data_IF_737454636025
#
_entry.id   IF_737454636025
#
_cell.length_a   1.000
_cell.length_b   1.000
_cell.length_c   1.000
_cell.angle_alpha   90.00
_cell.angle_beta   90.00
_cell.angle_gamma   90.00
#
_symmetry.space_group_name_H-M   'P 1'
#
loop_
_entity.id
_entity.type
_entity.pdbx_description
1 polymer ?
#
# COMPACT_ATOMS: atom_id res chain seq x y z
N UNK A 1 -0.42 -9.65 9.82
CA UNK A 1 -1.03 -10.43 8.66
C UNK A 1 -0.75 -10.50 7.30
N UNK A 2 -1.23 -11.51 6.87
CA UNK A 2 -1.19 -11.52 5.52
C UNK A 2 -2.38 -12.40 4.68
N UNK A 3 -2.65 -11.76 3.36
CA UNK A 3 -3.70 -11.74 2.67
C UNK A 3 -3.51 -12.28 1.14
N UNK A 4 -4.01 -12.99 0.52
CA UNK A 4 -3.70 -13.33 -1.28
C UNK A 4 -5.20 -13.53 -1.62
N UNK A 5 -5.17 -12.82 -2.63
CA UNK A 5 -6.25 -12.18 -3.77
C UNK A 5 -6.60 -12.82 -4.62
N UNK A 6 -7.36 -13.64 -5.11
CA UNK A 6 -7.08 -14.12 -6.40
C UNK A 6 -8.35 -14.19 -7.87
N UNK A 7 -8.48 -14.48 -8.56
CA UNK A 7 -9.01 -13.55 -9.59
C UNK A 7 -9.81 -12.58 -9.61
N UNK A 8 -11.21 -12.14 -9.13
CA UNK A 8 -11.57 -10.76 -8.85
C UNK A 8 -12.56 -10.71 -7.86
N UNK A 9 -11.82 -10.77 -6.53
CA UNK A 9 -12.55 -10.52 -5.43
C UNK A 9 -12.62 -9.31 -5.39
N UNK A 10 -13.45 -9.16 -4.65
CA UNK A 10 -14.29 -7.23 -4.33
C UNK A 10 -14.41 -7.75 -2.56
N UNK A 11 -12.94 -7.11 -1.56
CA UNK A 11 -13.03 -7.61 -0.13
C UNK A 11 -12.67 -5.94 0.11
N UNK A 12 -13.57 -5.65 1.93
CA UNK A 12 -12.78 -4.79 2.63
C UNK A 12 -12.41 -5.20 4.38
N UNK A 13 -11.21 -4.66 4.09
CA UNK A 13 -10.43 -5.55 5.47
C UNK A 13 -10.45 -4.37 6.55
N UNK A 14 -10.22 -4.50 7.33
CA UNK A 14 -10.40 -3.58 8.77
C UNK A 14 -9.47 -4.65 9.57
N UNK A 15 -8.31 -4.37 9.95
CA UNK A 15 -7.45 -5.16 11.01
C UNK A 15 -7.74 -4.19 12.84
N UNK A 16 -7.63 -5.54 13.52
CA UNK A 16 -7.37 -4.70 14.74
C UNK A 16 -6.51 -3.48 15.43
N UNK A 17 -6.64 -2.70 16.45
CA UNK A 17 -5.89 -2.18 16.65
C UNK A 17 -4.35 -2.45 17.08
N UNK A 18 -3.25 -2.38 17.15
CA UNK A 18 -1.61 -3.22 17.90
C UNK A 18 -0.83 -1.60 18.05
N UNK A 19 0.04 -1.89 18.89
CA UNK A 19 0.91 -0.72 18.96
C UNK A 19 1.84 -1.23 17.53
N UNK A 20 2.25 -2.35 16.93
CA UNK A 20 3.17 -2.78 16.03
C UNK A 20 2.01 -3.50 14.96
N UNK A 21 1.66 -2.96 13.54
CA UNK A 21 1.03 -3.70 12.92
C UNK A 21 1.88 -3.69 11.70
N UNK A 22 1.74 -5.21 11.03
CA UNK A 22 2.42 -5.67 10.07
C UNK A 22 1.29 -6.09 8.71
N UNK A 23 1.47 -5.99 7.67
CA UNK A 23 0.67 -6.52 6.89
C UNK A 23 1.23 -6.49 5.47
N UNK A 24 0.83 -7.75 5.01
CA UNK A 24 1.19 -8.24 3.40
C UNK A 24 -0.15 -8.70 2.64
N UNK A 25 -0.22 -7.44 1.63
CA UNK A 25 -1.19 -8.44 0.75
C UNK A 25 -0.83 -8.35 -0.48
N UNK A 26 -1.09 -9.63 -1.30
CA UNK A 26 -0.25 -9.96 -2.81
C UNK A 26 -2.28 -10.12 -3.27
N UNK A 27 -1.89 -9.35 -4.48
CA UNK A 27 -2.95 -9.59 -5.64
C UNK A 27 -3.01 -10.08 -6.39
N UNK A 28 -3.37 -10.97 -7.45
CA UNK A 28 -3.24 -11.77 -8.89
C UNK A 28 -4.64 -11.85 -9.29
N UNK A 29 -4.76 -10.67 -10.57
CA UNK A 29 -6.11 -10.90 -11.61
C UNK A 29 -6.16 -9.38 -11.64
N UNK A 30 -7.65 -9.21 -11.12
CA UNK A 30 -8.80 -7.70 -11.20
C UNK A 30 -9.17 -7.88 -9.94
N UNK A 31 -8.10 -7.66 -8.52
CA UNK A 31 -9.05 -7.51 -7.16
C UNK A 31 -9.23 -6.42 -7.53
N UNK A 32 -10.64 -5.89 -6.38
CA UNK A 32 -11.00 -4.69 -5.88
C UNK A 32 -11.09 -4.45 -4.52
N UNK A 33 -10.01 -3.97 -3.60
CA UNK A 33 -9.78 -4.42 -2.80
C UNK A 33 -9.47 -2.85 -1.88
N UNK A 34 -10.67 -2.66 -0.74
CA UNK A 34 -10.01 -1.18 0.29
C UNK A 34 -9.74 -1.92 1.56
N UNK A 35 -8.68 -1.09 1.56
CA UNK A 35 -8.13 -1.70 3.09
C UNK A 35 -7.79 -0.98 4.10
N UNK A 36 -7.73 -0.59 5.49
CA UNK A 36 -8.31 0.41 6.45
C UNK A 36 -7.19 -0.19 7.51
N UNK A 37 -6.21 0.46 7.85
CA UNK A 37 -5.52 0.11 9.15
C UNK A 37 -6.08 0.67 10.73
N UNK A 38 -6.50 0.46 11.88
CA UNK A 38 -6.15 1.36 12.71
C UNK A 38 -4.78 2.08 13.22
N UNK A 39 -4.87 3.00 13.85
CA UNK A 39 -3.63 3.73 14.45
C UNK A 39 -2.85 2.52 15.16
N UNK A 40 -1.51 3.11 14.69
CA UNK A 40 -0.40 2.39 15.86
C UNK A 40 1.29 3.04 15.57
N UNK A 41 1.85 2.95 16.91
CA UNK A 41 3.28 3.31 16.91
C UNK A 41 4.00 2.67 15.71
N UNK A 42 4.17 2.03 15.35
CA UNK A 42 5.18 1.31 13.68
C UNK A 42 4.03 0.68 12.95
N UNK A 43 4.21 1.00 11.52
CA UNK A 43 3.02 0.49 10.51
C UNK A 43 4.47 -0.01 9.45
N UNK A 44 4.04 -1.16 9.30
CA UNK A 44 4.97 -1.80 8.00
C UNK A 44 3.96 -2.54 7.14
N UNK A 45 3.45 -2.20 5.47
CA UNK A 45 2.87 -2.52 4.60
C UNK A 45 3.42 -2.93 3.74
N UNK A 46 3.28 -4.11 3.13
CA UNK A 46 3.37 -4.48 1.74
C UNK A 46 2.96 -4.83 0.82
N UNK A 47 2.48 -4.78 -0.38
CA UNK A 47 1.57 -4.85 -1.11
C UNK A 47 2.35 -5.47 -2.83
N UNK A 48 1.79 -6.22 -2.89
CA UNK A 48 2.08 -6.85 -4.35
C UNK A 48 0.88 -7.29 -5.43
N UNK A 49 0.75 -6.71 -6.66
CA UNK A 49 -0.26 -6.68 -7.58
C UNK A 49 0.39 -7.09 -8.93
N UNK A 50 -0.35 -8.10 -9.10
CA UNK A 50 -0.24 -8.87 -10.85
C UNK A 50 -1.55 -8.84 -11.42
N UNK A 51 -1.58 -7.89 -12.38
CA UNK A 51 -2.64 -7.83 -13.24
C UNK A 51 -3.28 -5.73 -13.49
N UNK A 52 -4.27 -6.39 -13.10
CA UNK A 52 -5.38 -5.01 -13.26
C UNK A 52 -6.16 -4.87 -11.29
N UNK A 53 -5.01 -4.80 -10.94
CA UNK A 53 -5.78 -4.91 -9.50
C UNK A 53 -6.22 -2.53 -9.57
N UNK A 54 -7.64 -2.65 -8.48
CA UNK A 54 -7.69 -1.78 -8.31
C UNK A 54 -7.70 -1.74 -6.65
N UNK A 55 -6.96 -0.76 -6.12
CA UNK A 55 -6.62 -0.81 -4.53
C UNK A 55 -6.73 0.78 -4.14
N UNK A 56 -7.40 0.69 -3.02
CA UNK A 56 -7.62 1.98 -2.09
C UNK A 56 -6.87 1.57 -0.45
N UNK A 57 -6.21 2.06 -0.49
CA UNK A 57 -4.84 2.07 0.74
C UNK A 57 -5.62 3.04 1.95
N UNK A 58 -5.93 3.29 2.47
CA UNK A 58 -5.95 4.40 3.87
C UNK A 58 -5.37 3.93 5.35
N UNK A 59 -4.26 4.58 5.24
CA UNK A 59 -3.17 4.04 6.57
C UNK A 59 -3.39 5.04 7.55
N UNK A 60 -4.07 5.18 8.80
CA UNK A 60 -3.44 5.91 10.26
C UNK A 60 -2.34 6.85 10.45
N UNK A 61 -2.18 8.01 11.34
CA UNK A 61 -1.37 8.05 11.68
C UNK A 61 -0.42 7.07 12.42
N UNK A 62 1.03 7.28 12.27
CA UNK A 62 1.92 6.63 13.11
C UNK A 62 3.42 7.35 13.28
N UNK A 63 4.29 6.37 14.29
CA UNK A 63 5.48 7.26 14.48
C UNK A 63 6.31 6.87 13.40
N UNK A 64 6.10 5.49 13.17
CA UNK A 64 7.01 5.20 12.10
C UNK A 64 6.50 4.06 10.64
N UNK A 65 6.65 4.95 9.75
CA UNK A 65 5.54 4.05 8.20
C UNK A 65 6.82 3.76 7.34
N UNK A 66 6.37 2.30 6.89
CA UNK A 66 7.34 2.30 6.11
C UNK A 66 6.15 1.00 4.72
N UNK A 67 5.83 1.53 4.04
CA UNK A 67 5.23 0.83 2.95
C UNK A 67 6.35 0.69 1.35
N UNK A 68 6.51 -0.22 1.20
CA UNK A 68 6.55 -1.54 -0.08
C UNK A 68 5.41 -1.83 -0.97
N UNK A 69 5.43 -0.98 -2.22
CA UNK A 69 4.14 -1.29 -3.66
C UNK A 69 5.24 -1.99 -4.42
N UNK A 70 4.38 -3.01 -5.03
CA UNK A 70 4.99 -3.09 -6.38
C UNK A 70 4.02 -4.30 -7.35
N UNK A 71 3.99 -3.32 -8.56
CA UNK A 71 3.06 -3.89 -9.21
C UNK A 71 3.31 -3.92 -10.57
N UNK A 72 2.75 -5.22 -11.08
CA UNK A 72 3.01 -5.69 -12.37
C UNK A 72 1.90 -5.40 -13.36
N UNK A 73 1.58 -4.54 -14.59
CA UNK A 73 0.33 -4.61 -15.09
C UNK A 73 0.12 -3.39 -15.21
N UNK A 74 -1.40 -3.52 -15.16
CA UNK A 74 -1.79 -1.77 -15.09
C UNK A 74 -2.82 -1.52 -13.64
N UNK A 75 -2.13 -1.50 -12.94
CA UNK A 75 -3.09 -0.95 -11.68
C UNK A 75 -3.45 -0.04 -11.63
N UNK A 76 -4.83 0.23 -10.58
CA UNK A 76 -5.27 1.57 -10.35
C UNK A 76 -5.01 1.68 -8.88
N UNK A 77 -4.25 2.29 -8.19
CA UNK A 77 -4.05 2.33 -6.63
C UNK A 77 -3.99 4.09 -5.87
N UNK A 78 -5.34 3.74 -5.01
CA UNK A 78 -4.84 4.77 -4.54
C UNK A 78 -4.31 5.01 -2.81
N UNK A 79 -3.48 5.49 -2.82
CA UNK A 79 -2.69 5.39 -1.15
C UNK A 79 -2.63 6.87 -0.68
N UNK A 80 -3.54 6.72 0.72
CA UNK A 80 -3.58 7.95 1.57
C UNK A 80 -2.70 7.36 2.24
N UNK A 81 -1.70 8.63 2.96
CA UNK A 81 -1.02 8.06 3.98
C UNK A 81 -1.11 9.13 5.07
N UNK A 82 -1.10 9.34 6.49
CA UNK A 82 -0.78 10.49 6.75
C UNK A 82 0.40 10.96 7.42
N UNK A 83 0.48 11.66 8.49
CA UNK A 83 1.80 12.48 8.69
C UNK A 83 2.68 11.04 9.58
N UNK A 84 3.97 11.16 9.66
CA UNK A 84 4.37 10.45 10.60
C UNK A 84 5.56 10.86 11.10
N UNK A 85 6.60 10.60 12.03
CA UNK A 85 7.96 10.95 12.50
C UNK A 85 8.86 10.73 11.45
N UNK A 86 8.92 9.26 11.07
CA UNK A 86 9.85 8.90 10.03
C UNK A 86 8.75 7.76 8.55
N UNK A 87 9.10 8.21 7.75
CA UNK A 87 8.79 7.87 6.84
C UNK A 87 9.60 6.96 5.74
N UNK A 88 9.21 6.03 5.56
CA UNK A 88 10.11 5.08 4.19
C UNK A 88 9.14 4.80 3.36
N UNK A 89 9.23 4.74 1.80
CA UNK A 89 8.21 4.18 1.03
C UNK A 89 8.79 3.87 -0.22
N UNK A 90 9.02 2.60 -0.80
CA UNK A 90 9.33 2.09 -1.83
C UNK A 90 8.08 2.03 -3.04
N UNK A 91 8.32 2.44 -4.13
CA UNK A 91 7.50 2.27 -5.41
C UNK A 91 8.08 1.35 -6.20
N UNK A 92 7.33 0.33 -6.96
CA UNK A 92 7.55 -0.57 -8.26
C UNK A 92 7.03 -0.72 -8.84
N UNK A 93 6.70 0.10 -10.36
CA UNK A 93 5.59 -0.65 -11.11
C UNK A 93 6.45 -0.57 -12.80
N UNK A 94 5.73 -1.93 -13.22
CA UNK A 94 6.21 -2.27 -14.40
C UNK A 94 4.83 -2.98 -15.41
N UNK A 95 4.74 -1.39 -15.69
CA UNK A 95 3.64 -1.23 -16.88
C UNK A 95 2.99 -0.44 -17.24
N UNK A 96 1.90 0.08 -17.37
CA UNK A 96 0.93 1.61 -17.54
C UNK A 96 0.30 1.64 -16.27
N UNK A 97 0.95 2.09 -14.50
CA UNK A 97 0.23 2.12 -13.41
C UNK A 97 -0.97 4.00 -14.06
N UNK A 98 -2.05 3.76 -12.79
CA UNK A 98 -2.78 4.86 -12.36
C UNK A 98 -2.27 5.00 -11.11
N UNK A 99 -2.38 5.85 -10.62
CA UNK A 99 -1.93 5.85 -9.09
C UNK A 99 -1.99 7.37 -8.58
N UNK A 100 -2.50 7.88 -7.45
CA UNK A 100 -3.13 8.59 -6.59
C UNK A 100 -2.32 8.34 -5.57
N UNK A 101 -1.16 9.03 -5.23
CA UNK A 101 -0.04 9.02 -3.63
C UNK A 101 -0.46 10.37 -3.20
N UNK A 102 -1.25 10.06 -1.72
CA UNK A 102 -1.18 11.27 -0.85
C UNK A 102 -0.15 10.70 0.07
N UNK A 103 0.74 11.85 0.26
CA UNK A 103 1.65 11.74 1.37
C UNK A 103 2.22 12.96 1.48
N UNK A 104 1.45 13.53 2.85
CA UNK A 104 2.19 14.47 3.44
C UNK A 104 4.10 14.54 4.12
N UNK A 105 4.25 15.21 4.34
CA UNK A 105 6.05 15.63 5.12
C UNK A 105 6.08 14.93 6.24
N UNK A 106 7.27 13.82 6.50
CA UNK A 106 7.27 13.88 8.03
C UNK A 106 8.99 14.32 8.40
N UNK A 107 9.35 14.12 9.57
CA UNK A 107 10.29 14.36 10.06
C UNK A 107 11.75 14.08 8.93
N UNK A 108 11.59 12.78 8.85
CA UNK A 108 12.62 12.08 7.98
C UNK A 108 12.03 11.13 7.39
N UNK A 109 11.79 11.40 5.72
CA UNK A 109 11.09 11.20 4.75
C UNK A 109 12.55 9.95 3.95
N UNK A 110 11.92 9.25 3.59
CA UNK A 110 12.57 8.71 1.92
C UNK A 110 11.82 8.10 1.12
N UNK A 111 11.86 8.32 -0.15
CA UNK A 111 10.64 7.88 -1.00
C UNK A 111 11.70 7.43 -1.76
N UNK A 112 11.20 6.25 -2.68
CA UNK A 112 12.09 5.42 -4.18
C UNK A 112 10.82 5.20 -5.01
N UNK A 113 10.99 5.70 -6.54
CA UNK A 113 10.06 5.53 -7.36
C UNK A 113 10.58 4.82 -8.55
N UNK A 114 10.62 3.31 -8.90
CA UNK A 114 10.76 3.42 -9.89
C UNK A 114 9.54 2.56 -10.93
N UNK A 115 9.95 3.45 -12.11
CA UNK A 115 8.82 2.98 -13.10
C UNK A 115 9.49 2.42 -14.30
N UNK A 116 9.11 0.89 -14.81
CA UNK A 116 9.31 0.58 -15.93
C UNK A 116 8.19 0.10 -17.03
N UNK A 117 8.63 1.48 -18.11
CA UNK A 117 7.32 1.37 -18.97
C UNK A 117 8.06 0.66 -20.19
N UNK A 118 7.41 -0.62 -20.38
CA UNK A 118 8.26 -1.38 -21.90
C UNK A 118 7.17 -0.96 -22.47
#
# INVERSE_FOLDING_TARGET
MALVCLGVPDENLITPPSENQTMALVCLGVPDENLITPPSENQTMALVCLGVPDENLITPPSENQTMALVCLGVPDENLITPPSENQTMALVCLGVPDENLITPPSENQTMAFIWLSS
#
